data_IF_843610051665
#
_entry.id   IF_843610051665
#
_cell.length_a   1.000
_cell.length_b   1.000
_cell.length_c   1.000
_cell.angle_alpha   90.00
_cell.angle_beta   90.00
_cell.angle_gamma   90.00
#
_symmetry.space_group_name_H-M   'P 1'
#
loop_
_entity.id
_entity.type
_entity.pdbx_description
1 polymer ?
#
# COMPACT_ATOMS: atom_id res chain seq x y z
N UNK A 1 11.35 0.21 -14.82
CA UNK A 1 10.54 0.61 -14.40
C UNK A 1 10.01 1.77 -14.17
N UNK A 2 9.08 2.27 -15.80
CA UNK A 2 8.61 3.63 -15.38
C UNK A 2 8.00 4.17 -14.52
N UNK A 3 8.25 4.81 -13.91
CA UNK A 3 7.18 5.59 -12.35
C UNK A 3 6.43 6.25 -13.29
N UNK A 4 5.47 6.16 -13.38
CA UNK A 4 4.76 7.23 -14.35
C UNK A 4 4.01 8.36 -13.10
N UNK A 5 4.18 9.45 -13.89
CA UNK A 5 4.71 10.71 -13.00
C UNK A 5 3.21 10.71 -13.28
N UNK A 6 1.97 10.81 -12.76
CA UNK A 6 0.84 10.85 -13.00
C UNK A 6 0.65 12.41 -13.11
N UNK A 7 -0.14 13.27 -13.55
CA UNK A 7 -0.26 14.71 -13.79
C UNK A 7 -0.76 15.51 -12.59
N UNK A 8 0.12 16.47 -11.66
CA UNK A 8 0.34 17.16 -10.83
C UNK A 8 -0.91 18.40 -11.14
N UNK A 9 -2.37 18.16 -11.53
CA UNK A 9 -3.27 19.11 -11.74
C UNK A 9 -3.91 18.98 -10.61
N UNK A 10 -3.87 20.06 -9.81
CA UNK A 10 -4.86 20.06 -8.19
C UNK A 10 -4.89 18.65 -7.53
N UNK A 11 -3.56 18.50 -6.91
CA UNK A 11 -3.91 17.62 -5.92
C UNK A 11 -4.95 17.73 -5.28
N UNK A 12 -5.50 16.51 -5.58
CA UNK A 12 -7.03 16.02 -4.83
C UNK A 12 -6.64 15.09 -3.23
N UNK A 13 -7.14 15.82 -2.62
CA UNK A 13 -6.50 14.76 -1.41
C UNK A 13 -6.64 13.35 -2.13
N UNK A 14 -7.27 12.69 -2.40
CA UNK A 14 -7.35 11.24 -3.06
C UNK A 14 -5.80 11.06 -3.81
N UNK A 15 -5.56 11.87 -4.45
CA UNK A 15 -4.47 11.64 -4.95
C UNK A 15 -3.00 11.97 -4.63
N UNK A 16 -2.92 12.80 -3.52
CA UNK A 16 -2.46 12.35 -1.99
C UNK A 16 -2.57 11.78 -0.94
N UNK A 17 -3.65 11.40 -0.59
CA UNK A 17 -3.66 10.15 0.06
C UNK A 17 -2.90 8.71 -0.53
N UNK A 18 -3.18 8.83 -2.04
CA UNK A 18 -2.74 7.15 -2.90
C UNK A 18 -1.21 8.12 -2.97
N UNK A 19 -0.37 8.85 -3.09
CA UNK A 19 0.78 8.68 -3.32
C UNK A 19 1.45 8.39 -1.91
N UNK A 20 0.53 9.18 -0.95
CA UNK A 20 0.89 8.90 0.77
C UNK A 20 1.37 7.24 1.14
N UNK A 21 -0.33 6.72 0.75
CA UNK A 21 -0.24 5.17 0.70
C UNK A 21 0.50 4.39 0.08
N UNK A 22 0.95 4.65 -1.15
CA UNK A 22 2.32 3.88 -1.93
C UNK A 22 3.33 4.16 -1.32
N UNK A 23 3.83 5.62 -1.12
CA UNK A 23 5.31 5.64 0.22
C UNK A 23 5.14 4.63 1.17
N UNK A 24 4.11 4.31 2.15
CA UNK A 24 4.14 3.36 3.26
C UNK A 24 4.38 2.08 2.70
N UNK A 25 3.46 1.69 1.84
CA UNK A 25 3.74 0.24 1.24
C UNK A 25 4.90 0.09 0.97
N UNK A 26 5.31 0.70 0.14
CA UNK A 26 6.90 0.59 -0.19
C UNK A 26 8.05 0.68 0.49
N UNK A 27 7.64 1.22 1.50
CA UNK A 27 8.70 1.63 2.48
C UNK A 27 8.82 0.51 4.03
N UNK A 28 7.85 -0.05 4.10
CA UNK A 28 7.73 -0.43 5.19
C UNK A 28 7.49 -1.71 5.28
N UNK A 29 6.76 -2.72 3.58
CA UNK A 29 6.50 -3.74 3.38
C UNK A 29 5.16 -3.86 3.60
N UNK A 30 3.93 -2.72 3.71
CA UNK A 30 2.54 -3.10 4.42
C UNK A 30 1.89 -3.89 3.17
N UNK A 31 1.35 -4.71 4.18
CA UNK A 31 0.72 -6.02 3.14
C UNK A 31 1.26 -7.25 2.77
N UNK A 32 2.68 -6.63 2.37
CA UNK A 32 3.68 -7.86 2.19
C UNK A 32 3.18 -8.88 3.21
N UNK A 33 2.51 -9.77 2.71
CA UNK A 33 3.02 -11.27 3.43
C UNK A 33 4.40 -11.52 3.77
N UNK A 34 4.52 -11.48 4.93
CA UNK A 34 5.61 -11.99 5.57
C UNK A 34 6.53 -13.39 5.41
N UNK A 35 6.91 -13.94 3.88
CA UNK A 35 7.41 -15.08 3.34
C UNK A 35 8.52 -15.20 2.64
N UNK A 36 9.52 -14.24 2.88
CA UNK A 36 10.66 -14.49 2.14
C UNK A 36 12.13 -14.76 3.93
N UNK A 37 11.54 -15.50 4.50
CA UNK A 37 12.12 -15.93 5.49
C UNK A 37 13.02 -17.54 4.62
N UNK A 38 14.58 -17.44 5.05
CA UNK A 38 14.65 -18.94 4.27
C UNK A 38 14.59 -19.57 5.31
N UNK A 39 14.13 -21.05 5.66
CA UNK A 39 14.07 -21.80 6.55
C UNK A 39 12.65 -22.18 7.31
N UNK A 40 12.09 -23.37 6.54
CA UNK A 40 11.11 -24.29 7.19
C UNK A 40 10.04 -23.82 7.69
N UNK A 41 8.99 -23.09 7.14
CA UNK A 41 8.04 -23.03 7.66
C UNK A 41 7.27 -23.34 6.18
N UNK A 42 5.59 -24.05 6.50
CA UNK A 42 5.02 -24.78 5.76
C UNK A 42 4.32 -23.54 4.96
N UNK A 43 3.72 -23.90 3.92
CA UNK A 43 2.72 -23.72 2.93
C UNK A 43 1.74 -22.27 3.43
N UNK A 44 2.25 -20.92 3.85
CA UNK A 44 1.82 -20.00 4.38
C UNK A 44 1.84 -18.58 3.98
N UNK A 45 2.70 -18.55 2.27
CA UNK A 45 2.96 -17.48 1.97
C UNK A 45 3.04 -16.85 0.69
N UNK A 46 2.14 -17.86 0.28
CA UNK A 46 1.17 -17.93 -1.28
C UNK A 46 -0.15 -17.64 -1.46
N UNK A 47 -1.21 -17.18 -0.30
CA UNK A 47 -2.46 -17.65 -0.13
C UNK A 47 -3.39 -16.75 -0.25
N UNK A 48 -3.23 -15.35 -0.45
CA UNK A 48 -4.14 -13.98 -0.30
C UNK A 48 -3.90 -12.95 -0.73
N UNK A 49 -3.85 -13.02 -2.15
CA UNK A 49 -3.82 -11.49 -2.72
C UNK A 49 -5.15 -10.78 -2.37
N UNK A 50 -6.34 -11.39 -2.14
CA UNK A 50 -7.29 -11.00 -1.45
C UNK A 50 -7.11 -9.91 -0.57
N UNK A 51 -6.48 -10.81 0.59
CA UNK A 51 -5.98 -10.09 2.25
C UNK A 51 -4.69 -9.15 1.80
N UNK A 52 -4.21 -9.20 0.83
CA UNK A 52 -3.23 -7.71 0.45
C UNK A 52 -4.05 -6.92 -0.08
N UNK A 53 -4.98 -6.97 -0.77
CA UNK A 53 -5.87 -5.82 -1.55
C UNK A 53 -6.81 -5.25 -0.41
N UNK A 54 -7.17 -6.11 0.83
CA UNK A 54 -8.03 -4.92 1.86
C UNK A 54 -6.79 -4.75 2.84
N UNK A 55 -5.72 -4.72 3.12
CA UNK A 55 -4.76 -4.42 3.44
C UNK A 55 -4.20 -2.63 2.97
N UNK A 56 -4.37 -2.97 1.50
CA UNK A 56 -4.22 -1.89 1.13
C UNK A 56 -5.16 -0.91 0.80
N UNK A 57 -6.44 -1.20 0.88
CA UNK A 57 -7.62 -0.35 1.21
C UNK A 57 -7.68 0.19 2.20
N UNK A 58 -7.44 -0.62 3.70
CA UNK A 58 -7.65 -0.10 4.56
C UNK A 58 -6.56 1.31 5.15
N UNK A 59 -5.34 1.16 4.48
CA UNK A 59 -3.85 1.51 4.33
C UNK A 59 -4.62 3.19 4.01
N UNK A 60 -5.19 2.68 2.54
CA UNK A 60 -5.74 3.83 1.47
C UNK A 60 -6.79 4.72 2.82
N UNK A 61 -7.63 4.49 2.94
CA UNK A 61 -8.81 4.79 4.30
C UNK A 61 -8.10 5.92 4.92
N UNK A 62 -7.25 5.19 5.51
CA UNK A 62 -6.49 5.82 6.56
C UNK A 62 -5.40 7.28 6.21
N UNK A 63 -4.68 7.00 5.26
CA UNK A 63 -4.47 8.39 4.46
C UNK A 63 -5.24 8.92 4.08
N UNK A 64 -6.20 8.89 3.50
CA UNK A 64 -7.48 9.77 3.28
C UNK A 64 -7.92 10.79 4.33
N UNK A 65 -8.34 9.85 5.24
CA UNK A 65 -8.53 10.66 6.75
C UNK A 65 -7.16 11.48 7.36
N UNK A 66 -6.29 11.04 7.01
CA UNK A 66 -4.86 11.87 7.41
C UNK A 66 -4.98 13.24 6.83
N UNK A 67 -5.26 13.29 5.14
CA UNK A 67 -4.94 14.54 4.25
C UNK A 67 -6.07 15.23 3.90
N UNK A 68 -6.91 14.61 4.66
CA UNK A 68 -8.15 15.34 4.61
C UNK A 68 -8.23 16.75 5.65
N UNK A 69 -7.59 16.59 6.55
CA UNK A 69 -7.47 17.51 7.70
C UNK A 69 -8.75 17.04 8.80
N UNK A 70 -8.45 16.43 9.82
CA UNK A 70 -9.38 15.73 10.75
C UNK A 70 -8.47 16.83 11.96
#
# INVERSE_FOLDING_TARGET
MEMAALPLGSRRNEDIALDLMKFIAMTTGYGKTAGAGVGFQGSGATDKPEEYAAHLLELYGRCLLSVGGK
#
